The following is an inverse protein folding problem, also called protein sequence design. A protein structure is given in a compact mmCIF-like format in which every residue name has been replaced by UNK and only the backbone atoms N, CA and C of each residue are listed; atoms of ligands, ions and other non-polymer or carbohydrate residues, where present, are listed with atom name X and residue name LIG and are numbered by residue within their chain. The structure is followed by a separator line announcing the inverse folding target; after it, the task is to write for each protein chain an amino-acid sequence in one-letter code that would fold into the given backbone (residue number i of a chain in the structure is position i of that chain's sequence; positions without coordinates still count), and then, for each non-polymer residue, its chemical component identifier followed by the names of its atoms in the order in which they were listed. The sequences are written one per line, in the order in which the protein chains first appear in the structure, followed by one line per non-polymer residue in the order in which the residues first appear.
data_IF_238010418352
#
_entry.id   IF_238010418352
#
_cell.length_a   1.000
_cell.length_b   1.000
_cell.length_c   1.000
_cell.angle_alpha   90.00
_cell.angle_beta   90.00
_cell.angle_gamma   90.00
#
_symmetry.space_group_name_H-M   'P 1'
#
loop_
_entity.id
_entity.type
_entity.pdbx_description
1 polymer ?
#
# COMPACT_ATOMS: atom_id res chain seq x y z
N UNK A 1 -39.49 -30.48 -31.27
CA UNK A 1 -37.81 -30.29 -31.41
C UNK A 1 -37.21 -29.49 -29.92
N UNK A 2 -36.77 -30.03 -29.13
CA UNK A 2 -35.82 -29.23 -27.89
C UNK A 2 -34.65 -28.76 -28.84
N UNK A 3 -34.04 -27.94 -28.94
CA UNK A 3 -33.15 -27.19 -28.99
C UNK A 3 -32.01 -27.86 -27.81
N UNK A 4 -30.35 -28.56 -28.39
CA UNK A 4 -29.60 -29.18 -27.74
C UNK A 4 -28.44 -27.91 -26.87
N UNK A 5 -28.29 -27.91 -25.59
CA UNK A 5 -27.64 -27.55 -25.50
C UNK A 5 -26.09 -27.69 -25.69
N UNK A 6 -25.65 -26.71 -26.17
CA UNK A 6 -24.26 -26.50 -27.07
C UNK A 6 -23.43 -26.10 -25.87
N UNK A 7 -22.31 -27.20 -25.12
CA UNK A 7 -21.81 -26.69 -24.03
C UNK A 7 -20.32 -25.94 -24.72
N UNK A 8 -20.49 -24.52 -23.69
CA UNK A 8 -19.04 -23.70 -23.74
C UNK A 8 -18.06 -24.71 -22.57
N UNK A 9 -17.04 -24.96 -23.57
CA UNK A 9 -15.55 -25.69 -23.51
C UNK A 9 -15.21 -24.40 -22.77
N UNK A 10 -14.87 -24.28 -21.25
CA UNK A 10 -13.49 -23.53 -21.20
C UNK A 10 -12.52 -23.76 -21.23
N UNK A 11 -12.02 -22.84 -22.08
CA UNK A 11 -10.67 -22.82 -22.28
C UNK A 11 -10.06 -22.95 -21.03
N UNK A 12 -9.64 -23.81 -20.83
CA UNK A 12 -8.11 -24.09 -19.33
C UNK A 12 -7.23 -22.98 -19.85
N UNK A 13 -6.78 -21.79 -19.15
CA UNK A 13 -5.95 -21.16 -19.39
C UNK A 13 -4.60 -22.31 -19.07
N UNK A 14 -4.10 -22.81 -19.40
CA UNK A 14 -2.61 -23.87 -19.77
C UNK A 14 -1.92 -22.90 -19.64
N UNK A 15 -1.43 -22.46 -18.28
CA UNK A 15 -0.31 -21.86 -17.89
C UNK A 15 1.06 -22.52 -18.30
N UNK A 16 1.57 -22.13 -19.55
CA UNK A 16 2.79 -23.34 -20.33
C UNK A 16 4.09 -22.72 -19.06
N UNK A 17 4.38 -24.19 -19.04
CA UNK A 17 5.27 -24.34 -17.54
C UNK A 17 6.96 -23.38 -18.02
N UNK A 18 7.00 -22.88 -19.26
CA UNK A 18 8.34 -22.16 -19.81
C UNK A 18 7.82 -20.46 -19.76
N UNK A 19 7.46 -19.92 -18.60
CA UNK A 19 7.79 -18.60 -18.31
C UNK A 19 9.00 -18.41 -18.74
N UNK A 20 9.59 -17.48 -19.64
CA UNK A 20 11.34 -17.26 -19.35
C UNK A 20 11.72 -16.30 -18.49
N UNK A 21 10.79 -15.89 -17.65
CA UNK A 21 11.39 -14.58 -16.32
C UNK A 21 11.32 -15.42 -15.10
N UNK A 22 12.34 -15.55 -14.30
CA UNK A 22 12.85 -16.04 -13.13
C UNK A 22 13.28 -15.58 -12.17
N UNK A 23 12.50 -13.56 -11.73
CA UNK A 23 13.47 -13.23 -10.77
C UNK A 23 14.14 -13.73 -9.23
N UNK A 24 14.60 -13.27 -8.27
CA UNK A 24 15.41 -13.90 -7.11
C UNK A 24 14.14 -13.45 -6.39
N UNK A 25 13.71 -12.03 -6.37
CA UNK A 25 12.49 -11.18 -5.67
C UNK A 25 11.79 -11.12 -6.31
N UNK A 26 10.20 -11.08 -5.86
CA UNK A 26 9.43 -10.26 -6.47
C UNK A 26 9.02 -8.97 -5.12
N UNK A 27 9.02 -7.77 -6.33
CA UNK A 27 8.04 -6.61 -5.47
C UNK A 27 6.40 -7.06 -5.71
N UNK A 28 5.72 -7.14 -5.30
CA UNK A 28 4.50 -6.67 -5.71
C UNK A 28 3.61 -5.29 -5.23
N UNK A 29 3.50 -4.45 -6.30
CA UNK A 29 2.91 -2.86 -5.87
C UNK A 29 2.01 -2.91 -6.76
N UNK A 30 1.35 -3.61 -7.98
CA UNK A 30 0.44 -3.24 -8.20
C UNK A 30 -1.10 -3.57 -7.54
N UNK A 31 -1.54 -2.00 -7.79
CA UNK A 31 -2.99 -2.39 -7.22
C UNK A 31 -4.18 -1.58 -7.96
N UNK A 32 -4.87 -1.48 -7.47
CA UNK A 32 -6.37 -0.58 -7.54
C UNK A 32 -6.68 0.08 -6.41
N UNK A 33 -6.31 1.46 -6.22
CA UNK A 33 -6.78 2.58 -5.37
C UNK A 33 -8.20 2.87 -5.43
N UNK A 34 -8.85 2.92 -4.64
CA UNK A 34 -10.04 4.12 -4.38
C UNK A 34 -9.82 4.36 -3.04
N UNK A 35 -10.00 5.47 -2.98
CA UNK A 35 -10.50 6.32 -1.33
C UNK A 35 -11.82 6.05 -1.07
N UNK A 36 -13.03 6.05 -1.79
CA UNK A 36 -13.93 5.46 -1.54
C UNK A 36 -14.67 5.17 -3.21
N UNK A 37 -15.39 3.40 -2.31
CA UNK A 37 -15.68 2.93 -3.55
C UNK A 37 -17.18 3.62 -4.37
N UNK A 38 -17.67 2.86 -5.26
CA UNK A 38 -18.85 2.87 -5.97
C UNK A 38 -19.29 1.58 -6.23
N UNK A 39 -20.35 0.95 -6.57
CA UNK A 39 -20.73 -0.50 -6.84
C UNK A 39 -19.85 -0.84 -8.48
N UNK A 40 -19.65 0.36 -9.15
CA UNK A 40 -18.64 0.18 -10.67
C UNK A 40 -17.65 -0.13 -10.31
N UNK A 41 -17.23 0.24 -8.93
CA UNK A 41 -15.06 -0.19 -8.68
C UNK A 41 -14.90 -1.58 -8.00
N UNK A 42 -16.36 -2.58 -7.41
CA UNK A 42 -16.03 -3.72 -7.59
C UNK A 42 -15.13 -4.82 -8.28
N UNK A 43 -15.22 -4.95 -9.27
CA UNK A 43 -14.90 -5.82 -10.11
C UNK A 43 -13.64 -5.58 -10.24
N UNK A 44 -13.34 -3.87 -10.63
CA UNK A 44 -11.70 -3.58 -10.51
C UNK A 44 -10.93 -3.96 -9.47
N UNK A 45 -11.41 -3.67 -8.33
CA UNK A 45 -11.10 -3.78 -7.23
C UNK A 45 -10.92 -5.83 -6.90
N UNK A 46 -11.83 -6.37 -6.74
CA UNK A 46 -11.24 -7.84 -7.00
C UNK A 46 -10.42 -8.33 -8.07
N UNK A 47 -10.50 -7.89 -8.94
CA UNK A 47 -9.52 -8.66 -10.30
C UNK A 47 -8.33 -7.97 -9.87
N UNK A 48 -7.77 -6.76 -9.77
CA UNK A 48 -6.03 -6.47 -9.57
C UNK A 48 -5.87 -6.81 -8.38
N UNK A 49 -6.57 -6.19 -6.53
CA UNK A 49 -5.81 -6.93 -5.68
C UNK A 49 -6.06 -8.34 -5.40
N UNK A 50 -6.67 -8.85 -5.96
CA UNK A 50 -7.64 -10.53 -5.49
C UNK A 50 -6.77 -11.35 -6.05
N UNK A 51 -7.87 -11.38 -7.56
CA UNK A 51 -7.63 -12.18 -8.86
C UNK A 51 -5.96 -12.12 -9.06
N UNK A 52 -5.61 -11.10 -10.08
CA UNK A 52 -4.02 -10.60 -10.54
C UNK A 52 -3.24 -11.20 -9.07
N UNK A 53 -3.38 -10.90 -7.94
CA UNK A 53 -2.12 -11.05 -7.46
C UNK A 53 -1.56 -12.45 -6.58
N UNK A 54 -3.18 -13.34 -6.41
CA UNK A 54 -3.15 -14.59 -6.39
C UNK A 54 -2.41 -15.49 -7.93
N UNK A 55 -2.77 -15.30 -8.98
CA UNK A 55 -2.36 -15.44 -9.87
C UNK A 55 -0.77 -15.20 -10.12
N UNK A 56 -0.13 -13.87 -9.20
CA UNK A 56 1.27 -13.56 -9.56
C UNK A 56 1.98 -15.05 -8.17
N UNK A 57 1.00 -15.29 -7.09
CA UNK A 57 1.51 -16.20 -6.35
C UNK A 57 1.60 -17.88 -6.96
N UNK A 58 0.67 -18.25 -8.31
CA UNK A 58 0.57 -19.41 -8.68
C UNK A 58 1.76 -19.07 -9.41
N UNK A 59 2.04 -17.92 -10.57
CA UNK A 59 3.38 -17.88 -11.57
C UNK A 59 4.68 -18.32 -10.96
N UNK A 60 4.63 -17.60 -9.69
CA UNK A 60 5.91 -17.74 -8.78
C UNK A 60 6.28 -18.73 -8.17
N UNK A 61 5.36 -19.76 -7.71
CA UNK A 61 5.73 -20.99 -7.66
C UNK A 61 5.85 -21.97 -8.50
N UNK A 62 5.26 -22.04 -9.58
CA UNK A 62 5.42 -22.82 -10.72
C UNK A 62 6.46 -21.91 -11.55
N UNK A 63 7.40 -21.14 -11.03
CA UNK A 63 8.88 -20.75 -11.50
C UNK A 63 9.34 -21.17 -10.01
N UNK A 64 9.65 -21.28 -9.13
CA UNK A 64 10.49 -21.81 -8.40
C UNK A 64 10.90 -20.20 -7.12
N UNK A 65 9.98 -19.41 -7.55
CA UNK A 65 10.16 -18.01 -7.12
C UNK A 65 9.79 -18.20 -5.81
N UNK A 66 10.20 -17.18 -4.79
CA UNK A 66 9.65 -17.73 -3.20
C UNK A 66 9.46 -16.48 -2.17
N UNK A 67 10.20 -15.61 -2.79
CA UNK A 67 10.57 -14.22 -2.57
C UNK A 67 9.66 -13.14 -2.52
N UNK A 68 9.05 -12.29 -1.55
CA UNK A 68 8.00 -11.90 -2.24
C UNK A 68 7.99 -10.53 -1.35
N UNK A 69 7.99 -9.26 -1.68
CA UNK A 69 8.13 -8.11 -1.09
C UNK A 69 6.63 -7.53 -1.27
N UNK A 70 5.92 -7.72 -0.83
CA UNK A 70 4.06 -7.48 -0.51
C UNK A 70 3.81 -5.92 -0.02
N UNK A 71 3.10 -5.23 -1.20
CA UNK A 71 2.94 -3.75 -0.49
C UNK A 71 1.46 -4.24 0.29
N UNK A 72 1.28 -3.73 1.67
CA UNK A 72 -0.12 -3.89 1.99
C UNK A 72 -0.46 -2.46 2.44
N UNK A 73 -1.29 -2.03 3.56
CA UNK A 73 -1.48 -0.53 4.19
C UNK A 73 -2.02 -0.27 5.60
N UNK A 74 -1.84 1.02 5.87
CA UNK A 74 -1.92 1.21 7.54
C UNK A 74 -3.81 1.58 7.75
N UNK A 75 -4.13 1.58 6.44
CA UNK A 75 -5.39 2.01 6.45
C UNK A 75 -6.83 0.39 6.67
N UNK A 76 -5.76 -0.46 7.20
CA UNK A 76 -6.14 -1.83 7.50
C UNK A 76 -6.62 -1.50 8.96
N UNK A 77 -6.03 -0.24 9.92
CA UNK A 77 -5.93 -0.29 11.28
C UNK A 77 -6.52 1.31 11.36
N UNK A 78 -7.89 1.54 11.54
CA UNK A 78 -8.59 2.57 11.43
C UNK A 78 -8.85 2.66 13.24
N UNK A 79 -8.25 3.88 13.16
CA UNK A 79 -8.55 3.88 15.10
C UNK A 79 -7.57 3.06 15.84
N UNK A 80 -6.51 2.81 14.97
CA UNK A 80 -5.45 1.95 15.77
C UNK A 80 -6.08 0.87 16.23
N UNK A 81 -7.35 -0.10 16.07
CA UNK A 81 -7.51 -0.90 16.22
C UNK A 81 -6.65 -2.42 15.18
N UNK A 82 -6.62 -3.67 15.58
CA UNK A 82 -6.24 -4.70 15.08
C UNK A 82 -6.67 -5.16 13.66
N UNK A 83 -8.01 -5.03 13.34
CA UNK A 83 -8.12 -4.58 12.35
C UNK A 83 -9.77 -4.30 11.84
N UNK A 84 -9.70 -2.81 11.61
CA UNK A 84 -11.18 -1.87 11.06
C UNK A 84 -10.82 -1.25 10.02
N UNK A 85 -11.08 -1.63 8.61
CA UNK A 85 -10.39 -1.15 7.14
C UNK A 85 -11.22 -0.38 7.25
N UNK A 86 -10.56 0.81 6.63
CA UNK A 86 -11.36 2.00 6.29
C UNK A 86 -12.26 2.54 5.22
N UNK A 87 -11.77 1.42 4.12
CA UNK A 87 -12.86 1.33 2.73
C UNK A 87 -12.41 -0.05 2.28
N UNK A 88 -12.91 -0.71 1.33
CA UNK A 88 -12.74 -1.70 0.73
C UNK A 88 -11.48 -1.76 0.12
N UNK A 89 -10.43 -0.98 -0.52
CA UNK A 89 -9.47 -1.34 -0.95
C UNK A 89 -8.48 -1.85 0.42
N UNK A 90 -9.00 -1.15 1.46
CA UNK A 90 -8.03 -1.50 3.19
C UNK A 90 -8.06 -2.84 2.86
N UNK A 91 -9.34 -3.43 3.00
CA UNK A 91 -10.13 -5.01 3.08
C UNK A 91 -10.00 -5.68 1.84
N UNK A 92 -9.41 -5.50 0.45
CA UNK A 92 -9.07 -6.19 -0.12
C UNK A 92 -7.36 -6.30 0.24
N UNK A 93 -6.58 -5.63 0.75
CA UNK A 93 -5.04 -5.91 0.67
C UNK A 93 -5.12 -6.90 2.09
N UNK A 94 -5.65 -6.72 3.38
CA UNK A 94 -5.92 -7.95 4.00
C UNK A 94 -6.62 -9.07 3.53
N UNK A 95 -7.19 -9.38 2.71
CA UNK A 95 -7.79 -10.52 2.11
C UNK A 95 -6.58 -11.02 1.31
N UNK A 96 -5.74 -10.36 0.55
CA UNK A 96 -4.75 -10.49 0.20
C UNK A 96 -3.31 -11.26 0.48
N UNK A 97 -3.33 -10.65 2.30
CA UNK A 97 -2.47 -11.36 3.21
C UNK A 97 -2.76 -12.72 3.57
N UNK A 98 -4.46 -12.75 3.77
CA UNK A 98 -4.92 -14.16 4.17
C UNK A 98 -4.48 -15.09 3.25
N UNK A 99 -4.39 -14.69 1.94
CA UNK A 99 -4.43 -15.56 0.97
C UNK A 99 -2.64 -15.81 0.69
N UNK A 100 -1.58 -15.07 0.91
CA UNK A 100 -0.54 -15.10 0.90
C UNK A 100 0.16 -15.92 1.95
N UNK A 101 -0.57 -15.86 3.72
CA UNK A 101 -0.11 -16.78 4.17
C UNK A 101 -0.32 -17.81 4.12
N UNK A 102 -1.28 -18.61 3.07
CA UNK A 102 -1.85 -19.49 2.90
C UNK A 102 -0.40 -20.28 1.56
N UNK A 103 0.39 -19.36 0.98
CA UNK A 103 1.86 -19.86 -0.18
C UNK A 103 2.74 -19.67 0.92
N UNK A 104 3.10 -19.22 2.01
CA UNK A 104 4.09 -19.30 2.75
C UNK A 104 3.92 -20.72 3.77
N UNK A 105 2.77 -21.33 4.12
CA UNK A 105 2.57 -22.30 4.97
C UNK A 105 2.69 -23.30 4.42
N UNK A 106 2.14 -23.02 2.58
CA UNK A 106 1.76 -24.79 1.78
C UNK A 106 2.90 -24.55 0.94
N UNK A 107 4.01 -23.75 0.54
CA UNK A 107 4.38 -23.63 -0.06
C UNK A 107 6.09 -23.15 -0.37
N UNK A 108 5.81 -22.80 1.39
CA UNK A 108 7.69 -22.41 1.51
C UNK A 108 7.56 -20.83 0.82
N UNK A 109 6.97 -20.03 0.90
CA UNK A 109 7.25 -18.35 0.43
C UNK A 109 7.44 -18.00 1.57
N UNK A 110 8.52 -17.22 1.37
CA UNK A 110 9.11 -16.53 2.09
C UNK A 110 8.97 -14.85 2.11
N UNK A 111 8.33 -14.05 2.66
CA UNK A 111 7.56 -12.83 2.61
C UNK A 111 7.94 -11.86 3.79
N UNK A 112 7.42 -10.26 2.92
CA UNK A 112 7.62 -9.31 3.50
C UNK A 112 6.38 -8.21 3.66
N UNK A 113 5.28 -7.91 4.13
CA UNK A 113 4.08 -6.85 3.57
C UNK A 113 4.76 -5.75 4.44
N UNK A 114 4.89 -4.55 3.75
CA UNK A 114 4.93 -3.69 4.22
C UNK A 114 3.72 -2.40 4.44
N UNK A 115 3.16 -2.37 5.32
CA UNK A 115 2.26 -1.56 5.28
C UNK A 115 2.17 0.06 5.62
N UNK A 116 2.05 0.67 4.45
CA UNK A 116 1.93 1.66 3.88
C UNK A 116 1.26 2.56 4.37
N UNK A 117 2.19 3.91 5.29
CA UNK A 117 0.95 5.14 5.66
C UNK A 117 1.36 5.96 4.39
N UNK A 118 0.46 7.17 4.34
CA UNK A 118 0.22 8.22 3.20
C UNK A 118 1.91 8.23 2.66
N UNK A 119 1.84 7.79 1.42
CA UNK A 119 2.99 8.06 0.74
C UNK A 119 2.73 9.32 -0.49
N UNK A 120 4.15 10.08 -0.42
CA UNK A 120 4.26 11.07 -1.45
C UNK A 120 5.14 11.20 -2.25
N UNK A 121 4.94 12.04 -3.54
CA UNK A 121 6.74 11.88 -4.11
C UNK A 121 6.26 13.04 -5.53
N UNK A 122 7.02 12.91 -6.13
CA UNK A 122 7.30 13.50 -7.28
C UNK A 122 6.82 12.56 -8.56
N UNK A 123 5.78 12.64 -9.36
CA UNK A 123 5.18 11.54 -10.34
C UNK A 123 3.86 11.39 -9.29
N UNK A 124 3.43 11.60 -8.05
CA UNK A 124 2.44 10.99 -7.86
C UNK A 124 0.98 11.77 -8.27
N UNK A 125 0.17 10.87 -9.44
CA UNK A 125 -0.95 11.69 -10.01
C UNK A 125 -2.29 10.83 -8.74
N UNK A 126 -2.16 10.12 -7.66
CA UNK A 126 -3.00 9.81 -7.70
C UNK A 126 -3.92 10.91 -6.48
N UNK A 127 -5.21 11.10 -6.33
CA UNK A 127 -6.30 12.07 -5.78
C UNK A 127 -5.83 12.42 -4.70
N UNK A 128 -4.73 11.99 -3.96
CA UNK A 128 -4.60 12.92 -2.61
C UNK A 128 -3.96 14.04 -2.38
N UNK A 129 -3.89 14.37 -1.17
CA UNK A 129 -3.72 15.14 -0.59
C UNK A 129 -2.53 16.13 -1.42
N UNK A 130 -1.34 15.81 -1.50
CA UNK A 130 -0.35 16.40 -2.38
C UNK A 130 -0.09 16.88 -3.58
N UNK A 131 -1.24 16.12 -4.21
CA UNK A 131 -1.60 16.54 -5.70
C UNK A 131 -2.87 17.38 -6.08
N UNK A 132 -3.75 17.44 -4.52
CA UNK A 132 -4.60 18.66 -4.48
C UNK A 132 -4.23 19.97 -4.47
N UNK A 133 -2.75 19.95 -3.20
CA UNK A 133 -2.35 21.17 -2.84
C UNK A 133 -1.27 21.61 -4.27
N UNK A 134 -0.99 20.40 -4.85
CA UNK A 134 -0.16 20.98 -6.19
C UNK A 134 -1.25 21.66 -7.64
N UNK A 135 -2.51 20.94 -7.79
CA UNK A 135 -3.29 21.72 -8.55
C UNK A 135 -4.12 22.83 -8.17
N UNK A 136 -4.59 23.03 -6.47
CA UNK A 136 -4.42 24.46 -6.30
C UNK A 136 -3.86 25.71 -6.73
N UNK A 137 -2.53 25.24 -5.91
CA UNK A 137 -1.33 26.34 -6.06
C UNK A 137 -0.89 26.44 -7.51
N UNK A 138 -0.95 25.33 -8.45
CA UNK A 138 -0.94 26.28 -10.01
C UNK A 138 -1.96 26.39 -10.36
N UNK A 139 -3.61 26.25 -9.89
CA UNK A 139 -4.51 26.58 -10.01
C UNK A 139 -4.98 28.07 -9.97
N UNK A 140 -4.44 28.69 -8.93
CA UNK A 140 -4.78 29.69 -7.70
C UNK A 140 -6.49 29.51 -7.59
N UNK A 141 -6.64 28.23 -7.08
CA UNK A 141 -7.82 27.96 -6.77
C UNK A 141 -8.24 28.06 -5.59
N UNK A 142 -9.55 27.83 -4.83
CA UNK A 142 -9.77 27.19 -3.54
C UNK A 142 -9.70 25.98 -3.17
N UNK A 143 -8.77 25.21 -1.94
CA UNK A 143 -8.64 23.95 -1.47
C UNK A 143 -10.09 23.91 -0.30
N UNK A 144 -11.00 22.94 -0.75
CA UNK A 144 -11.88 22.67 0.62
C UNK A 144 -11.21 21.39 1.18
N UNK A 145 -11.04 22.15 2.31
CA UNK A 145 -10.46 21.37 3.93
C UNK A 145 -11.15 20.90 5.11
N UNK A 146 -10.80 20.14 5.78
CA UNK A 146 -11.41 20.05 6.98
C UNK A 146 -10.71 21.45 8.02
N UNK A 147 -11.13 20.70 9.03
CA UNK A 147 -10.59 21.89 10.32
C UNK A 147 -9.13 21.86 10.18
N UNK A 148 -8.27 21.23 9.58
CA UNK A 148 -6.89 20.86 9.69
C UNK A 148 -6.23 20.08 10.84
N UNK A 149 -7.03 19.72 11.89
CA UNK A 149 -6.51 19.30 13.86
C UNK A 149 -6.37 17.70 12.86
N UNK A 150 -7.03 17.05 12.48
CA UNK A 150 -6.29 16.02 11.95
C UNK A 150 -4.88 15.50 11.58
N UNK A 151 -4.29 14.71 12.39
CA UNK A 151 -2.83 14.02 12.14
C UNK A 151 -2.93 12.96 11.23
N UNK A 152 -1.89 13.45 10.20
CA UNK A 152 -1.38 12.73 8.67
C UNK A 152 0.26 12.43 8.81
N UNK A 153 0.37 10.66 8.55
CA UNK A 153 1.64 10.73 8.28
C UNK A 153 2.05 10.38 6.93
N UNK A 154 2.90 11.01 6.47
CA UNK A 154 3.40 11.43 5.42
C UNK A 154 5.06 10.72 4.88
N UNK A 155 5.12 9.75 4.26
CA UNK A 155 5.91 9.16 3.85
C UNK A 155 6.60 9.85 2.18
N UNK A 156 7.55 10.47 2.59
CA UNK A 156 8.47 10.58 0.81
C UNK A 156 8.83 9.05 0.15
N UNK A 157 8.55 8.90 -0.77
CA UNK A 157 8.72 7.83 -2.07
C UNK A 157 10.01 7.16 -1.35
N UNK A 158 11.11 8.23 -1.37
CA UNK A 158 12.51 7.60 -1.20
C UNK A 158 12.61 6.88 0.24
N UNK A 159 11.95 7.10 1.00
CA UNK A 159 12.61 6.53 2.52
C UNK A 159 11.25 5.09 1.94
N UNK A 160 10.16 5.14 1.15
CA UNK A 160 9.31 4.70 0.89
C UNK A 160 10.34 3.00 0.11
N UNK A 161 10.89 3.24 -1.09
CA UNK A 161 11.70 3.10 -1.99
C UNK A 161 12.90 2.19 -0.55
N UNK A 162 13.58 2.47 -0.01
CA UNK A 162 14.94 2.35 1.15
C UNK A 162 13.62 1.19 2.04
N UNK A 163 12.73 1.23 2.37
CA UNK A 163 11.69 -0.06 3.34
C UNK A 163 11.84 -0.80 2.47
N UNK A 164 11.24 -1.13 1.02
CA UNK A 164 11.51 -2.25 0.17
C UNK A 164 12.98 -2.68 0.10
N UNK A 165 14.12 -2.14 -0.41
CA UNK A 165 15.68 -2.52 -0.27
C UNK A 165 15.63 -3.09 1.28
N UNK A 166 15.27 -2.83 2.12
CA UNK A 166 15.56 -3.27 3.61
C UNK A 166 14.85 -4.72 3.56
N UNK A 167 13.59 -4.62 3.53
CA UNK A 167 12.61 -5.49 3.51
C UNK A 167 13.17 -6.93 2.47
N UNK A 168 13.45 -6.46 1.24
CA UNK A 168 14.08 -7.50 0.17
C UNK A 168 15.43 -8.54 0.65
N UNK A 169 16.37 -6.94 1.48
CA UNK A 169 17.58 -7.25 1.38
C UNK A 169 17.09 -8.41 3.19
N UNK A 170 16.36 -8.34 4.41
CA UNK A 170 16.20 -9.58 5.20
C UNK A 170 15.75 -10.51 4.56
N UNK A 171 14.88 -10.35 3.55
CA UNK A 171 14.39 -12.36 3.17
C UNK A 171 14.82 -12.90 2.80
N UNK A 172 16.80 -12.05 1.75
CA UNK A 172 18.02 -12.68 1.63
C UNK A 172 18.51 -13.49 2.57
N UNK A 173 18.70 -12.78 3.51
CA UNK A 173 19.06 -13.28 5.13
C UNK A 173 18.65 -14.54 5.15
N UNK A 174 17.17 -15.12 5.00
CA UNK A 174 16.83 -16.00 4.96
C UNK A 174 15.64 -16.09 6.30
N UNK A 175 15.21 -17.23 6.74
CA UNK A 175 14.56 -17.31 7.48
C UNK A 175 12.93 -17.61 7.03
N UNK A 176 11.52 -18.47 7.85
CA UNK A 176 10.97 -18.83 7.01
C UNK A 176 9.66 -17.89 8.01
N UNK A 177 8.05 -17.67 6.83
CA UNK A 177 7.40 -17.23 7.50
C UNK A 177 7.44 -15.74 6.56
N UNK A 178 6.07 -15.24 7.21
CA UNK A 178 5.33 -13.79 6.39
C UNK A 178 5.89 -12.87 7.60
N UNK A 179 6.70 -12.16 7.56
CA UNK A 179 6.43 -10.25 8.39
C UNK A 179 6.14 -9.43 7.98
N UNK A 180 5.45 -8.47 8.66
CA UNK A 180 4.93 -7.82 8.25
C UNK A 180 5.43 -6.03 9.20
N UNK A 181 5.81 -5.26 8.23
CA UNK A 181 6.33 -3.71 9.10
C UNK A 181 5.49 -2.70 8.41
N UNK A 182 5.25 -1.78 9.64
CA UNK A 182 4.73 -0.44 9.10
C UNK A 182 5.50 0.32 8.71
N UNK A 183 5.52 1.13 7.56
CA UNK A 183 6.13 2.15 6.60
C UNK A 183 5.79 3.37 6.84
N UNK A 184 6.14 4.39 7.98
CA UNK A 184 5.97 5.58 8.85
C UNK A 184 7.13 6.42 8.45
N UNK A 185 6.78 7.68 9.16
CA UNK A 185 7.49 8.88 9.29
C UNK A 185 8.33 8.82 10.97
N UNK A 186 7.08 8.47 11.77
CA UNK A 186 7.64 8.32 12.90
C UNK A 186 7.05 9.76 13.41
N UNK A 187 6.47 10.83 12.62
CA UNK A 187 6.43 11.83 13.40
C UNK A 187 4.95 12.42 12.39
N UNK A 188 3.91 11.76 12.96
CA UNK A 188 2.39 12.67 11.98
C UNK A 188 2.44 14.19 12.54
N UNK A 189 1.80 14.71 11.52
CA UNK A 189 1.51 16.17 11.09
C UNK A 189 0.29 16.55 10.94
N UNK A 190 -0.47 17.56 11.77
CA UNK A 190 -1.85 18.46 11.97
C UNK A 190 -1.86 18.72 10.20
N UNK A 191 -2.66 18.16 9.36
CA UNK A 191 -3.31 18.50 8.06
C UNK A 191 -2.73 20.44 8.05
N UNK A 192 -3.13 21.06 8.66
CA UNK A 192 -2.62 22.80 8.94
C UNK A 192 -1.78 22.75 8.86
N UNK A 193 -0.87 21.97 9.49
CA UNK A 193 1.23 22.30 9.61
C UNK A 193 1.73 21.73 8.20
N UNK A 194 1.02 20.28 7.64
CA UNK A 194 1.37 20.10 6.40
C UNK A 194 1.50 21.11 4.95
N UNK A 195 0.04 21.88 5.21
CA UNK A 195 -0.48 22.54 4.47
C UNK A 195 0.77 23.77 4.54
N UNK A 196 0.86 24.31 5.46
CA UNK A 196 1.74 25.30 5.77
C UNK A 196 3.12 24.81 5.38
N UNK A 197 3.56 23.91 5.89
CA UNK A 197 4.89 23.34 5.17
C UNK A 197 5.01 23.86 3.27
N UNK A 198 3.89 22.88 2.58
CA UNK A 198 3.40 23.19 1.34
C UNK A 198 3.62 24.41 1.01
N UNK A 199 3.03 25.41 1.55
CA UNK A 199 3.15 26.75 1.54
C UNK A 199 4.38 27.44 0.95
N UNK A 200 5.36 27.91 2.06
CA UNK A 200 6.19 27.72 2.00
C UNK A 200 7.33 26.93 1.65
N UNK A 201 7.56 25.74 1.16
CA UNK A 201 8.41 24.97 -0.17
C UNK A 201 7.88 25.39 -1.28
N UNK A 202 6.80 25.76 -1.63
CA UNK A 202 6.24 26.25 -3.17
C UNK A 202 6.21 27.85 -3.34
N UNK A 203 6.21 28.67 -2.20
CA UNK A 203 6.03 29.87 -2.45
C UNK A 203 5.03 30.57 -2.73
N UNK A 204 3.85 29.96 -2.48
CA UNK A 204 2.19 30.40 -2.53
C UNK A 204 1.74 30.30 -1.31
N UNK A 205 0.31 31.12 -1.64
CA UNK A 205 -0.36 30.87 0.09
C UNK A 205 -2.00 30.36 -0.84
N UNK A 206 -1.96 29.38 -0.10
CA UNK A 206 -3.60 28.67 -0.75
C UNK A 206 -4.77 29.16 0.04
N UNK A 207 -6.06 29.87 -0.57
CA UNK A 207 -6.78 30.09 0.10
C UNK A 207 -7.57 28.64 0.29
N UNK A 208 -6.83 27.69 1.75
CA UNK A 208 -7.45 26.05 2.22
C UNK A 208 -8.06 26.21 3.22
N UNK A 209 -8.28 27.42 3.92
CA UNK A 209 -8.71 26.98 5.66
C UNK A 209 -9.95 28.14 5.53
N UNK A 210 -11.18 27.11 5.24
CA UNK A 210 -12.33 28.18 5.74
C UNK A 210 -14.04 27.53 4.47
N UNK A 211 -13.13 26.76 3.31
CA UNK A 211 -14.66 26.05 3.08
C UNK A 211 -14.40 24.44 3.39
N UNK A 212 -15.74 24.59 4.16
CA UNK A 212 -15.60 23.49 4.62
C UNK A 212 -16.07 22.34 4.11
N UNK A 213 -15.11 21.46 3.85
CA UNK A 213 -15.40 19.89 3.24
C UNK A 213 -16.01 18.78 4.61
N UNK A 214 -16.99 18.21 4.41
CA UNK A 214 -17.61 17.01 4.86
C UNK A 214 -16.03 16.07 5.20
N UNK A 215 -15.77 15.78 6.69
CA UNK A 215 -15.26 14.69 7.28
C UNK A 215 -15.48 13.92 6.42
N UNK A 216 -14.58 12.75 5.76
CA UNK A 216 -14.81 11.62 5.50
C UNK A 216 -15.42 11.03 6.42
N UNK A 217 -16.40 9.60 6.60
CA UNK A 217 -17.22 9.01 7.29
C UNK A 217 -16.23 8.25 7.80
N UNK A 218 -14.76 7.36 7.33
CA UNK A 218 -13.69 7.54 7.80
C UNK A 218 -12.61 7.59 7.34
N UNK A 219 -11.85 8.78 7.91
CA UNK A 219 -10.77 9.19 7.09
C UNK A 219 -9.46 8.80 7.77
N UNK A 220 -8.52 8.58 7.51
CA UNK A 220 -7.19 8.14 7.91
C UNK A 220 -6.69 9.08 8.92
N UNK A 221 -7.18 9.80 9.62
CA UNK A 221 -7.21 10.62 10.51
C UNK A 221 -7.39 9.85 12.29
N UNK A 222 -6.22 10.35 12.99
CA UNK A 222 -5.74 9.65 14.07
C UNK A 222 -5.25 7.92 13.58
N UNK A 223 -3.96 8.07 13.02
CA UNK A 223 -3.06 7.04 13.81
C UNK A 223 -2.72 7.44 14.89
N UNK A 224 -3.69 7.91 15.88
CA UNK A 224 -2.96 8.12 17.31
C UNK A 224 -2.23 6.75 17.94
N UNK A 225 -1.42 6.06 17.31
CA UNK A 225 -0.45 5.50 18.44
C UNK A 225 -0.22 3.93 17.77
N UNK A 226 -0.15 3.95 16.79
CA UNK A 226 1.03 2.30 16.39
C UNK A 226 2.19 2.46 17.48
N UNK A 227 1.97 2.62 19.22
CA UNK A 227 2.61 2.26 19.78
C UNK A 227 2.34 0.33 20.19
N UNK A 228 2.65 -0.43 18.92
CA UNK A 228 1.82 -1.44 18.99
C UNK A 228 2.95 -2.70 18.19
N UNK A 229 4.37 -2.53 18.05
CA UNK A 229 5.29 -3.37 17.42
C UNK A 229 6.33 -3.71 17.99
N UNK A 230 6.35 -3.96 19.45
CA UNK A 230 7.84 -3.99 19.88
C UNK A 230 8.40 -4.89 19.31
N UNK A 231 8.46 -4.92 17.40
CA UNK A 231 9.40 -5.49 16.63
C UNK A 231 9.76 -4.97 15.47
N UNK A 232 9.88 -3.57 15.81
CA UNK A 232 9.67 -2.22 14.26
C UNK A 232 11.10 -2.38 14.65
N UNK A 233 11.89 -2.93 13.57
CA UNK A 233 13.39 -1.78 13.35
C UNK A 233 13.02 -0.52 12.48
N UNK A 234 13.74 0.47 13.02
CA UNK A 234 13.51 1.46 12.09
C UNK A 234 14.37 1.62 10.85
N UNK A 235 13.58 1.49 10.32
CA UNK A 235 14.08 1.66 8.39
C UNK A 235 15.02 2.90 7.96
N UNK A 236 14.79 3.65 9.34
CA UNK A 236 16.40 4.91 9.34
C UNK A 236 17.24 4.64 10.45
N UNK A 237 18.02 3.39 9.67
CA UNK A 237 19.61 3.21 9.96
C UNK A 237 19.61 1.53 9.81
N UNK A 238 20.16 1.33 9.00
CA UNK A 238 20.57 0.19 8.36
C UNK A 238 22.20 0.52 8.24
N UNK A 239 22.69 1.37 8.66
CA UNK A 239 24.35 1.32 8.46
C UNK A 239 25.32 0.38 8.57
N UNK A 240 25.68 -0.72 7.78
CA UNK A 240 26.88 -1.24 7.28
C UNK A 240 27.44 -1.01 8.43
N UNK A 241 28.63 -1.95 9.65
CA UNK A 241 29.62 -1.43 10.16
C UNK A 241 30.17 -2.68 10.57
N UNK A 242 30.98 -3.28 8.97
CA UNK A 242 32.50 -4.04 9.53
C UNK A 242 33.04 -3.44 10.10
N UNK A 243 33.49 -3.77 11.64
CA UNK A 243 34.35 -3.72 12.43
C UNK A 243 34.66 -4.81 12.86
N UNK A 244 35.89 -5.74 12.66
CA UNK A 244 36.64 -6.60 13.21
C UNK A 244 36.71 -6.25 14.53
N UNK A 245 36.58 -7.38 15.43
CA UNK A 245 37.59 -8.25 16.56
C UNK A 245 36.72 -9.03 16.85
#
# INVERSE_FOLDING_TARGET
MPSPCTGTTGRRRSWSTSWPARPDTVFHLAAAFVAEHVPGDIDRLVHANLLFATQLLEAMRVNGVRLLVNTGTAWQHYGNRDYDPVNLYAATKQAFEAILAYYVNAHGFIAATLALFDTYGPGDERPKLMRALWRAAREGRPLAMSSGRQLLDLVYVDDVVDAYLAAESALREGGAGHRHYGVSSGAPLPLRDVVAAFEQAAGVSLDALGRTRRPRARGAGSVDGIRGAAGMARASRISGGNKAQ
#
